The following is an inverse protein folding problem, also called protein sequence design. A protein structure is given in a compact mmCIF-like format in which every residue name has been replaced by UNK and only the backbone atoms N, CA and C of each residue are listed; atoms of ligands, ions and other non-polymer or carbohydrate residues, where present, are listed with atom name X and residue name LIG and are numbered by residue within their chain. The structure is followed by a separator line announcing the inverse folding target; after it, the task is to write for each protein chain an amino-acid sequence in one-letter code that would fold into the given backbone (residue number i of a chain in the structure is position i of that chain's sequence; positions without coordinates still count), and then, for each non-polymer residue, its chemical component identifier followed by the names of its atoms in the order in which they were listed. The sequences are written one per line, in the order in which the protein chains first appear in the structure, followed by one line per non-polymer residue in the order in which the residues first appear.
data_IF_067423043240
#
_entry.id   IF_067423043240
#
_cell.length_a   1.000
_cell.length_b   1.000
_cell.length_c   1.000
_cell.angle_alpha   90.00
_cell.angle_beta   90.00
_cell.angle_gamma   90.00
#
_symmetry.space_group_name_H-M   'P 1'
#
loop_
_entity.id
_entity.type
_entity.pdbx_description
1 polymer ?
#
# COMPACT_ATOMS: atom_id res chain seq x y z
N UNK A 1 25.67 -24.88 15.67
CA UNK A 1 26.22 -24.63 14.78
C UNK A 1 26.16 -24.74 13.28
N UNK A 2 25.49 -23.10 13.01
CA UNK A 2 25.14 -23.16 11.54
C UNK A 2 24.20 -21.58 11.53
N UNK A 3 24.80 -20.65 11.99
CA UNK A 3 23.95 -19.31 12.19
C UNK A 3 24.22 -18.31 11.46
N UNK A 4 24.95 -18.43 10.25
CA UNK A 4 25.66 -17.33 9.72
C UNK A 4 24.46 -17.44 8.20
N UNK A 5 24.26 -15.66 8.15
CA UNK A 5 23.39 -15.44 6.78
C UNK A 5 24.56 -15.80 5.82
N UNK A 6 24.50 -16.24 5.08
CA UNK A 6 25.03 -16.81 3.79
C UNK A 6 24.96 -15.86 2.64
N UNK A 7 24.28 -14.63 2.15
CA UNK A 7 24.45 -13.45 1.41
C UNK A 7 23.32 -12.56 2.10
N UNK A 8 23.43 -11.45 1.14
CA UNK A 8 22.27 -10.25 1.68
C UNK A 8 20.73 -10.22 1.05
N UNK A 9 20.79 -11.63 -0.04
CA UNK A 9 19.13 -11.89 0.06
C UNK A 9 18.81 -13.13 1.03
N UNK A 10 19.94 -13.80 1.71
CA UNK A 10 18.83 -14.39 2.82
C UNK A 10 19.24 -13.36 4.24
N UNK A 11 20.11 -12.18 4.36
CA UNK A 11 19.48 -11.17 5.69
C UNK A 11 18.25 -10.84 5.28
N UNK A 12 18.11 -10.36 4.01
CA UNK A 12 16.56 -9.50 3.73
C UNK A 12 15.86 -10.21 4.01
N UNK A 13 15.65 -11.15 3.81
CA UNK A 13 14.54 -12.43 3.78
C UNK A 13 14.23 -12.74 5.27
N UNK A 14 15.34 -13.03 5.96
CA UNK A 14 15.25 -12.99 7.35
C UNK A 14 15.05 -11.85 8.17
N UNK A 15 15.27 -10.68 8.14
CA UNK A 15 15.14 -9.71 8.18
C UNK A 15 13.22 -9.19 8.26
N UNK A 16 13.11 -9.59 7.20
CA UNK A 16 11.64 -9.19 6.76
C UNK A 16 11.14 -10.31 7.24
N UNK A 17 11.44 -11.25 7.62
CA UNK A 17 10.44 -12.32 8.56
C UNK A 17 10.49 -11.82 10.07
N UNK A 18 11.53 -11.94 10.30
CA UNK A 18 11.81 -11.24 11.84
C UNK A 18 10.86 -10.09 12.77
N UNK A 19 11.41 -9.59 11.45
CA UNK A 19 10.49 -8.05 11.78
C UNK A 19 9.36 -7.52 11.04
N UNK A 20 8.99 -8.12 9.81
CA UNK A 20 7.97 -7.83 8.94
C UNK A 20 7.13 -8.77 8.95
N UNK A 21 7.16 -10.35 9.61
CA UNK A 21 6.09 -11.33 9.16
C UNK A 21 4.59 -10.98 9.01
N UNK A 22 4.36 -10.10 9.71
CA UNK A 22 2.57 -9.48 9.69
C UNK A 22 2.19 -8.78 9.01
N UNK A 23 2.53 -8.27 7.69
CA UNK A 23 2.10 -7.70 7.43
C UNK A 23 1.14 -8.36 6.24
N UNK A 24 -0.43 -8.03 6.36
CA UNK A 24 -1.01 -8.51 5.55
C UNK A 24 -1.00 -7.91 4.08
N UNK A 25 -0.77 -8.71 3.58
CA UNK A 25 -1.07 -8.38 2.02
C UNK A 25 -2.12 -7.86 1.33
N UNK A 26 -2.26 -6.55 0.93
CA UNK A 26 -3.19 -5.85 0.40
C UNK A 26 -3.68 -6.89 -1.03
N UNK A 27 -4.85 -7.28 -1.21
CA UNK A 27 -5.40 -7.18 -2.56
C UNK A 27 -5.91 -6.28 -3.48
N UNK A 28 -5.76 -6.39 -4.73
CA UNK A 28 -6.42 -5.32 -5.52
C UNK A 28 -7.46 -5.10 -5.82
N UNK A 29 -8.59 -5.79 -4.75
CA UNK A 29 -9.96 -5.61 -4.81
C UNK A 29 -10.31 -4.88 -3.55
N UNK A 30 -9.32 -4.70 -2.22
CA UNK A 30 -9.42 -4.19 -1.51
C UNK A 30 -8.78 -2.64 -1.41
N UNK A 31 -7.75 -2.47 -2.76
CA UNK A 31 -7.36 -1.16 -2.97
C UNK A 31 -8.45 -0.48 -3.81
N UNK A 32 -8.73 -1.40 -4.81
CA UNK A 32 -10.20 -0.17 -5.39
C UNK A 32 -11.24 -0.10 -4.67
N UNK A 33 -11.76 -1.20 -3.48
CA UNK A 33 -12.70 -0.37 -2.54
C UNK A 33 -12.25 0.36 -1.61
N UNK A 34 -10.95 0.50 -1.19
CA UNK A 34 -10.79 1.84 -0.62
C UNK A 34 -11.12 3.31 -1.28
N UNK A 35 -11.99 3.53 -0.55
CA UNK A 35 -13.05 4.74 -0.75
C UNK A 35 -12.65 5.89 0.30
N UNK A 36 -12.51 7.29 0.10
CA UNK A 36 -12.47 8.22 1.24
C UNK A 36 -13.99 8.34 2.02
N UNK A 37 -13.79 8.25 3.48
CA UNK A 37 -15.06 8.47 4.37
C UNK A 37 -15.43 9.64 4.14
N UNK A 38 -16.46 9.29 4.91
CA UNK A 38 -17.88 10.30 4.40
C UNK A 38 -17.65 12.11 5.68
N UNK A 39 -16.11 11.91 6.78
CA UNK A 39 -15.91 12.67 7.08
C UNK A 39 -14.07 12.91 7.39
N UNK A 40 -13.60 11.83 6.32
CA UNK A 40 -12.22 12.05 6.25
C UNK A 40 -11.83 13.02 5.19
N UNK A 41 -10.63 13.76 6.05
CA UNK A 41 -10.22 14.74 5.16
C UNK A 41 -9.47 14.46 3.93
N UNK A 42 -9.01 15.13 2.72
CA UNK A 42 -8.99 14.10 1.44
C UNK A 42 -7.28 13.74 1.90
N UNK A 43 -6.14 14.91 2.54
CA UNK A 43 -4.55 13.97 2.96
C UNK A 43 -4.68 13.08 3.90
N UNK A 44 -5.44 12.71 4.70
CA UNK A 44 -5.99 11.55 5.73
C UNK A 44 -5.94 10.42 4.63
N UNK A 45 -7.26 10.58 3.81
CA UNK A 45 -7.66 9.41 2.73
C UNK A 45 -6.10 8.93 2.48
N UNK A 46 -5.27 10.05 1.01
CA UNK A 46 -4.68 9.98 0.36
C UNK A 46 -3.35 9.34 1.67
N UNK A 47 -2.62 9.79 2.79
CA UNK A 47 -2.00 8.99 3.26
C UNK A 47 -2.53 7.55 3.62
N UNK A 48 -3.56 7.59 3.81
CA UNK A 48 -4.29 5.56 4.06
C UNK A 48 -4.25 5.27 2.78
N UNK A 49 -4.26 5.58 1.85
CA UNK A 49 -4.77 4.84 0.26
C UNK A 49 -3.23 4.60 0.33
N UNK A 50 -2.31 5.59 -0.02
CA UNK A 50 -0.54 5.00 -0.09
C UNK A 50 0.06 4.20 0.81
N UNK A 51 -0.25 4.29 2.43
CA UNK A 51 0.06 2.90 3.15
C UNK A 51 -0.53 1.94 2.55
N UNK A 52 -2.05 1.63 2.32
CA UNK A 52 -2.47 0.31 1.43
C UNK A 52 -1.76 0.06 0.38
N UNK A 53 -1.27 0.94 -0.38
CA UNK A 53 -0.77 0.32 -1.82
C UNK A 53 0.53 -0.08 -1.50
N UNK A 54 1.52 0.71 -0.84
CA UNK A 54 2.70 0.08 -0.22
C UNK A 54 2.66 -1.12 0.28
N UNK A 55 1.79 -1.82 0.36
CA UNK A 55 0.91 -3.48 1.15
C UNK A 55 0.76 -4.53 -0.14
N UNK A 56 0.41 -3.64 -1.26
CA UNK A 56 -0.02 -4.35 -2.28
C UNK A 56 0.42 -5.81 -3.03
N UNK A 57 0.21 -6.74 -3.10
CA UNK A 57 0.72 -8.16 -3.59
C UNK A 57 1.27 -7.80 -4.76
N UNK A 58 0.79 -6.51 -5.80
CA UNK A 58 0.84 -6.92 -6.86
C UNK A 58 1.40 -5.23 -7.15
N UNK A 59 2.60 -5.47 -8.37
CA UNK A 59 3.30 -4.01 -8.80
C UNK A 59 2.34 -3.31 -9.23
N UNK A 60 2.16 -1.98 -8.76
CA UNK A 60 1.65 -0.97 -9.68
C UNK A 60 1.97 -0.15 -10.14
N UNK A 61 1.84 0.15 -11.14
CA UNK A 61 2.48 1.60 -12.20
C UNK A 61 2.07 2.62 -11.33
N UNK A 62 2.78 4.02 -11.17
CA UNK A 62 2.90 4.95 -10.03
C UNK A 62 1.64 5.95 -10.96
N UNK A 63 1.63 6.15 -11.90
CA UNK A 63 0.06 6.38 -12.90
C UNK A 63 -1.12 5.48 -12.38
N UNK A 64 -1.00 4.44 -12.35
CA UNK A 64 -2.15 3.61 -12.12
C UNK A 64 -2.56 3.50 -10.43
N UNK A 65 -1.99 3.58 -10.01
CA UNK A 65 -1.74 4.02 -8.35
C UNK A 65 -2.49 5.44 -8.07
N UNK A 66 -2.38 6.42 -8.92
CA UNK A 66 -2.77 7.68 -8.82
C UNK A 66 -4.00 7.97 -9.26
N UNK A 67 -4.36 7.13 -10.34
CA UNK A 67 -5.55 7.34 -11.05
C UNK A 67 -6.66 6.30 -10.28
N UNK A 68 -6.46 5.16 -9.39
CA UNK A 68 -7.04 4.19 -8.71
C UNK A 68 -7.52 4.99 -7.01
N UNK A 69 -6.07 6.08 -6.82
CA UNK A 69 -6.50 6.65 -5.85
C UNK A 69 -7.66 7.78 -5.90
N UNK A 70 -7.67 8.50 -7.02
CA UNK A 70 -8.30 9.75 -7.50
C UNK A 70 -9.61 8.89 -7.53
N UNK A 71 -9.98 7.88 -8.18
CA UNK A 71 -11.41 7.16 -8.45
C UNK A 71 -11.86 7.12 -6.74
N UNK A 72 -11.27 6.69 -5.53
CA UNK A 72 -12.02 6.57 -4.24
C UNK A 72 -12.35 7.89 -3.93
N UNK A 73 -11.41 9.12 -4.38
CA UNK A 73 -12.12 10.21 -3.73
C UNK A 73 -13.54 10.91 -3.72
N UNK A 74 -14.03 11.53 -2.98
CA UNK A 74 -15.26 12.24 -2.66
C UNK A 74 -15.42 13.51 -4.15
N UNK A 75 -16.48 12.91 -4.72
CA UNK A 75 -16.91 13.88 -6.38
C UNK A 75 -16.59 15.24 -5.99
N UNK A 76 -16.35 16.30 -4.78
CA UNK A 76 -16.21 17.59 -4.52
C UNK A 76 -14.84 18.01 -5.04
N UNK A 77 -14.09 16.86 -5.06
CA UNK A 77 -12.32 17.00 -5.64
C UNK A 77 -12.06 16.47 -6.72
N UNK A 78 -12.78 15.77 -7.57
CA UNK A 78 -12.72 14.98 -8.81
C UNK A 78 -12.92 15.92 -9.59
N UNK A 79 -13.27 17.21 -9.41
CA UNK A 79 -13.87 18.40 -10.50
C UNK A 79 -12.49 19.42 -10.46
N UNK A 80 -11.24 19.57 -9.19
CA UNK A 80 -10.59 20.64 -8.90
C UNK A 80 -9.52 20.31 -9.95
N UNK A 81 -8.92 18.89 -10.14
CA UNK A 81 -7.76 18.22 -10.64
C UNK A 81 -8.11 17.85 -12.12
#
# INVERSE_FOLDING_TARGET
MAGSIGGWEQLEQEFLNHFYSTRRTVSMVELTNSRQWKEEPVIDYINRWRNLSLNCKDRLSEASAIEMCIQGMHWGLRYIL
#
